data_IF_706883670501
#
_entry.id   IF_706883670501
#
_cell.length_a   1.000
_cell.length_b   1.000
_cell.length_c   1.000
_cell.angle_alpha   90.00
_cell.angle_beta   90.00
_cell.angle_gamma   90.00
#
_symmetry.space_group_name_H-M   'P 1'
#
loop_
_entity.id
_entity.type
_entity.pdbx_description
1 polymer ?
#
# COMPACT_ATOMS: atom_id res chain seq x y z
N UNK A 1 -26.44 -13.22 23.32
CA UNK A 1 -24.80 -13.05 22.69
C UNK A 1 -24.80 -14.59 22.62
N UNK A 2 -24.42 -14.95 21.09
CA UNK A 2 -24.86 -16.31 20.59
C UNK A 2 -23.05 -16.87 20.94
N UNK A 3 -23.25 -18.08 21.00
CA UNK A 3 -21.99 -19.34 21.63
C UNK A 3 -20.80 -18.53 21.06
N UNK A 4 -21.11 -18.83 19.79
CA UNK A 4 -19.71 -18.37 19.16
C UNK A 4 -18.86 -16.99 19.00
N UNK A 5 -19.62 -16.26 19.35
CA UNK A 5 -19.26 -14.79 19.85
C UNK A 5 -18.11 -14.80 20.83
N UNK A 6 -18.40 -16.08 22.13
CA UNK A 6 -17.69 -16.28 23.39
C UNK A 6 -16.37 -16.80 23.00
N UNK A 7 -16.32 -17.73 21.97
CA UNK A 7 -15.15 -17.90 21.71
C UNK A 7 -13.58 -17.19 20.82
N UNK A 8 -13.89 -16.03 20.26
CA UNK A 8 -13.67 -14.95 19.55
C UNK A 8 -12.32 -14.53 20.31
N UNK A 9 -11.37 -14.80 19.60
CA UNK A 9 -9.97 -13.69 20.19
C UNK A 9 -10.27 -12.17 20.36
N UNK A 10 -9.57 -11.96 21.81
CA UNK A 10 -10.19 -10.34 21.93
C UNK A 10 -9.24 -9.75 20.68
N UNK A 11 -10.25 -8.45 20.10
CA UNK A 11 -9.55 -7.68 18.63
C UNK A 11 -7.81 -7.36 19.16
N UNK A 12 -7.84 -6.58 19.93
CA UNK A 12 -6.85 -6.60 20.46
C UNK A 12 -5.48 -7.31 20.12
N UNK A 13 -5.90 -8.32 20.39
CA UNK A 13 -4.35 -9.99 20.65
C UNK A 13 -4.97 -9.65 19.23
N UNK A 14 -6.03 -9.93 18.09
CA UNK A 14 -6.03 -9.94 16.76
C UNK A 14 -4.90 -9.06 16.39
N UNK A 15 -5.25 -8.19 16.52
CA UNK A 15 -4.45 -7.07 15.70
C UNK A 15 -3.06 -7.22 15.98
N UNK A 16 -2.85 -7.29 17.31
CA UNK A 16 -1.07 -7.25 17.71
C UNK A 16 -0.68 -8.76 16.82
N UNK A 17 -1.58 -9.73 16.93
CA UNK A 17 -1.15 -11.27 16.65
C UNK A 17 -0.51 -10.65 15.08
N UNK A 18 -1.42 -10.21 14.17
CA UNK A 18 -1.10 -10.06 13.07
C UNK A 18 0.24 -9.28 12.61
N UNK A 19 0.13 -7.81 13.48
CA UNK A 19 0.85 -6.59 13.58
C UNK A 19 2.36 -7.20 13.69
N UNK A 20 2.66 -8.08 14.85
CA UNK A 20 3.58 -8.74 14.99
C UNK A 20 4.22 -9.71 13.72
N UNK A 21 3.29 -10.31 13.55
CA UNK A 21 3.57 -11.30 12.19
C UNK A 21 4.25 -10.56 11.38
N UNK A 22 3.62 -9.67 11.01
CA UNK A 22 4.18 -8.56 9.91
C UNK A 22 5.41 -8.09 9.98
N UNK A 23 5.51 -7.26 11.15
CA UNK A 23 7.22 -7.30 11.60
C UNK A 23 8.18 -8.69 11.54
N UNK A 24 7.55 -9.49 11.70
CA UNK A 24 8.83 -11.07 11.77
C UNK A 24 8.63 -11.21 10.28
N UNK A 25 7.80 -11.13 9.36
CA UNK A 25 8.18 -11.58 7.98
C UNK A 25 9.02 -10.72 7.62
N UNK A 26 8.89 -8.81 7.38
CA UNK A 26 9.76 -8.38 6.77
C UNK A 26 11.31 -7.99 8.04
N UNK A 27 11.44 -8.47 9.13
CA UNK A 27 12.26 -8.85 9.78
C UNK A 27 13.34 -10.37 9.39
N UNK A 28 12.50 -11.20 9.08
CA UNK A 28 12.88 -12.29 8.01
C UNK A 28 13.55 -11.86 6.48
N UNK A 29 12.11 -10.93 5.92
CA UNK A 29 13.40 -11.06 4.34
C UNK A 29 14.32 -9.89 4.74
N UNK A 30 14.77 -8.94 5.47
CA UNK A 30 15.72 -7.96 5.68
C UNK A 30 16.79 -8.91 5.48
N UNK A 31 16.95 -9.93 6.80
CA UNK A 31 17.52 -11.01 7.33
C UNK A 31 18.10 -11.97 6.38
N UNK A 32 17.34 -12.51 5.14
CA UNK A 32 17.45 -13.50 4.20
C UNK A 32 17.92 -12.29 3.41
N UNK A 33 18.00 -11.58 3.00
CA UNK A 33 18.58 -10.31 1.66
C UNK A 33 19.75 -9.75 2.65
N UNK A 34 20.44 -9.89 3.50
CA UNK A 34 21.91 -9.86 4.06
C UNK A 34 22.48 -10.83 4.12
N UNK A 35 22.14 -12.19 4.07
CA UNK A 35 22.31 -13.30 4.61
C UNK A 35 22.69 -14.11 2.65
N UNK A 36 21.62 -13.77 1.88
CA UNK A 36 21.58 -14.89 0.45
C UNK A 36 21.86 -13.66 -0.65
N UNK A 37 21.37 -12.31 -0.13
CA UNK A 37 21.59 -11.58 -1.36
C UNK A 37 22.87 -10.66 -1.51
N UNK A 38 23.06 -10.46 -2.63
CA UNK A 38 24.93 -10.28 -3.08
C UNK A 38 24.91 -8.59 -2.83
N UNK A 39 23.39 -8.08 -3.36
CA UNK A 39 23.02 -6.58 -3.15
C UNK A 39 21.63 -6.29 -3.44
N UNK A 40 21.20 -5.83 -2.40
CA UNK A 40 19.63 -5.69 -2.01
C UNK A 40 18.71 -4.78 -3.61
N UNK A 41 19.70 -4.74 -4.29
CA UNK A 41 19.19 -4.00 -5.38
C UNK A 41 19.10 -4.76 -6.73
N UNK A 42 20.01 -5.84 -7.07
CA UNK A 42 19.55 -6.72 -7.62
C UNK A 42 18.38 -7.51 -8.10
N UNK A 43 18.14 -8.21 -9.47
CA UNK A 43 17.13 -8.62 -9.54
C UNK A 43 16.63 -9.89 -8.47
N UNK A 44 17.17 -11.00 -8.59
CA UNK A 44 17.44 -11.80 -7.54
C UNK A 44 17.08 -11.93 -6.33
N UNK A 45 17.29 -10.81 -5.67
CA UNK A 45 17.25 -10.51 -4.41
C UNK A 45 15.74 -9.81 -4.14
N UNK A 46 15.13 -8.73 -5.61
CA UNK A 46 13.99 -8.40 -5.37
C UNK A 46 12.96 -9.90 -5.83
N UNK A 47 13.56 -10.46 -6.32
CA UNK A 47 12.18 -11.73 -6.66
C UNK A 47 11.84 -12.28 -5.23
N UNK A 48 13.74 -12.83 -4.60
CA UNK A 48 13.74 -13.63 -3.29
C UNK A 48 12.27 -12.80 -2.32
N UNK A 49 12.40 -11.58 -1.76
CA UNK A 49 12.08 -10.77 -0.91
C UNK A 49 9.97 -10.78 -1.38
N UNK A 50 10.09 -10.84 -2.78
CA UNK A 50 8.61 -10.46 -3.38
C UNK A 50 8.12 -12.08 -2.87
N UNK A 51 8.72 -13.22 -3.19
CA UNK A 51 8.19 -14.87 -2.82
C UNK A 51 8.29 -14.83 -1.59
N UNK A 52 9.40 -14.04 -1.05
CA UNK A 52 9.15 -14.71 0.27
C UNK A 52 7.89 -13.73 1.26
N UNK A 53 8.29 -12.24 1.36
CA UNK A 53 6.60 -11.92 1.95
C UNK A 53 5.39 -12.07 1.23
N UNK A 54 5.30 -12.07 0.31
CA UNK A 54 3.49 -12.84 -0.45
C UNK A 54 3.70 -14.00 -0.10
N UNK A 55 4.25 -14.82 0.07
CA UNK A 55 4.48 -16.13 0.75
C UNK A 55 3.69 -16.35 2.23
N UNK A 56 4.56 -15.40 2.89
CA UNK A 56 4.39 -15.55 4.58
C UNK A 56 2.97 -14.82 4.21
N UNK A 57 2.99 -13.53 3.99
CA UNK A 57 1.93 -12.43 4.40
C UNK A 57 0.57 -13.09 3.82
N UNK A 58 0.17 -13.29 2.83
CA UNK A 58 -1.29 -13.74 2.31
C UNK A 58 -1.53 -15.11 3.14
N UNK A 59 -0.83 -15.75 3.29
CA UNK A 59 -0.95 -17.53 4.08
C UNK A 59 -1.62 -16.94 5.53
N UNK A 60 -0.23 -15.46 5.75
CA UNK A 60 -0.66 -15.14 7.60
C UNK A 60 -2.14 -14.71 7.73
N UNK A 61 -2.33 -13.72 7.16
CA UNK A 61 -3.61 -13.23 6.76
C UNK A 61 -5.07 -14.38 6.56
N UNK A 62 -4.97 -14.72 5.75
CA UNK A 62 -5.73 -15.94 5.47
C UNK A 62 -6.04 -16.81 6.97
N UNK A 63 -4.91 -17.33 7.41
CA UNK A 63 -5.08 -18.06 8.64
C UNK A 63 -5.68 -16.88 9.62
N UNK A 64 -5.12 -15.94 10.32
CA UNK A 64 -5.85 -14.60 11.06
C UNK A 64 -7.39 -14.66 11.11
N UNK A 65 -7.51 -14.69 9.40
CA UNK A 65 -9.36 -14.39 9.10
C UNK A 65 -10.31 -15.24 9.50
N UNK A 66 -9.57 -16.85 9.17
CA UNK A 66 -10.40 -18.25 9.60
C UNK A 66 -10.14 -18.70 10.54
N UNK A 67 -8.93 -18.29 11.57
CA UNK A 67 -8.82 -19.17 12.87
C UNK A 67 -8.98 -18.16 14.33
N UNK A 68 -8.70 -16.74 13.79
CA UNK A 68 -8.93 -15.80 14.52
C UNK A 68 -10.01 -15.08 14.97
N UNK A 69 -10.47 -14.95 13.81
CA UNK A 69 -11.81 -13.96 13.62
C UNK A 69 -12.81 -15.16 13.07
N UNK A 70 -12.67 -15.96 12.75
CA UNK A 70 -14.12 -17.21 12.18
C UNK A 70 -15.07 -16.41 10.98
N UNK A 71 -14.22 -15.74 10.35
CA UNK A 71 -15.40 -14.93 9.51
C UNK A 71 -14.76 -15.50 7.77
N UNK A 72 -15.51 -15.18 6.98
CA UNK A 72 -15.03 -15.65 5.40
C UNK A 72 -14.27 -14.46 5.21
N UNK A 73 -13.56 -14.71 3.82
CA UNK A 73 -12.33 -13.83 3.30
C UNK A 73 -13.43 -12.84 2.58
N UNK A 74 -14.23 -13.06 2.41
CA UNK A 74 -15.29 -11.88 1.57
C UNK A 74 -15.58 -10.70 2.30
N UNK A 75 -15.10 -10.49 3.77
CA UNK A 75 -15.40 -9.25 4.21
C UNK A 75 -14.08 -8.88 4.19
N UNK A 76 -13.24 -9.53 3.57
CA UNK A 76 -11.63 -8.71 3.60
C UNK A 76 -11.89 -7.32 2.33
N UNK A 77 -13.28 -7.38 1.37
CA UNK A 77 -13.08 -6.52 0.67
C UNK A 77 -12.22 -6.93 -0.52
N UNK A 78 -12.22 -8.32 -0.91
CA UNK A 78 -11.32 -8.95 -2.01
C UNK A 78 -12.64 -9.42 -3.17
N UNK A 79 -13.26 -8.79 -3.78
CA UNK A 79 -14.26 -8.94 -4.78
C UNK A 79 -14.07 -10.68 -5.32
N UNK A 80 -15.35 -11.19 -6.40
CA UNK A 80 -14.60 -11.70 -7.15
C UNK A 80 -13.98 -11.32 -8.28
N UNK A 81 -13.01 -12.51 -8.58
CA UNK A 81 -11.95 -12.10 -9.38
C UNK A 81 -12.22 -11.35 -10.61
N UNK A 82 -13.54 -11.95 -11.38
CA UNK A 82 -14.14 -11.62 -12.36
C UNK A 82 -14.48 -9.64 -12.32
N UNK A 83 -14.25 -9.38 -10.89
CA UNK A 83 -14.89 -7.77 -11.05
C UNK A 83 -13.79 -7.01 -10.39
N UNK A 84 -12.98 -7.67 -10.06
CA UNK A 84 -11.74 -6.94 -9.55
C UNK A 84 -10.98 -5.99 -10.28
N UNK A 85 -11.03 -6.43 -11.56
CA UNK A 85 -10.59 -5.69 -12.21
C UNK A 85 -10.82 -3.62 -12.48
N UNK A 86 -12.22 -3.69 -11.98
CA UNK A 86 -12.68 -2.82 -12.43
C UNK A 86 -12.07 -1.55 -11.40
N UNK A 87 -12.75 -2.04 -10.04
CA UNK A 87 -11.89 -1.05 -8.39
C UNK A 87 -10.04 -1.20 -8.84
N UNK A 88 -9.60 -2.25 -9.33
CA UNK A 88 -8.07 -2.04 -9.39
C UNK A 88 -7.67 -1.03 -10.21
N UNK A 89 -8.16 -0.63 -11.69
CA UNK A 89 -8.29 0.29 -12.75
C UNK A 89 -8.79 1.67 -12.32
N UNK A 90 -9.86 1.76 -10.82
CA UNK A 90 -10.36 3.12 -10.54
C UNK A 90 -8.64 3.31 -9.63
N UNK A 91 -8.50 2.10 -9.20
CA UNK A 91 -7.32 2.76 -8.23
C UNK A 91 -6.06 3.23 -8.71
N UNK A 92 -5.68 2.47 -9.90
CA UNK A 92 -4.87 3.06 -11.10
C UNK A 92 -4.82 4.40 -11.30
N UNK A 93 -6.37 4.40 -11.91
CA UNK A 93 -6.40 5.82 -12.43
C UNK A 93 -6.50 6.70 -11.52
N UNK A 94 -7.14 6.46 -10.16
CA UNK A 94 -6.99 7.59 -9.39
C UNK A 94 -5.49 8.07 -8.62
N UNK A 95 -4.64 7.52 -9.16
CA UNK A 95 -3.06 7.67 -9.03
C UNK A 95 -2.54 8.58 -10.55
N UNK A 96 -2.75 7.35 -11.17
CA UNK A 96 -1.88 7.68 -12.50
C UNK A 96 -2.33 9.11 -13.38
N UNK A 97 -3.80 9.11 -12.97
CA UNK A 97 -4.41 10.78 -14.22
C UNK A 97 -3.84 11.81 -13.56
N UNK A 98 -4.12 12.16 -12.22
CA UNK A 98 -3.44 13.00 -11.36
C UNK A 98 -1.77 12.88 -11.46
N UNK A 99 -1.41 12.14 -11.57
CA UNK A 99 0.31 12.18 -11.59
C UNK A 99 0.87 12.43 -13.12
N UNK A 100 0.43 12.06 -13.98
CA UNK A 100 0.49 12.70 -15.39
C UNK A 100 0.02 13.33 -15.84
N UNK A 101 -0.87 14.12 -15.19
CA UNK A 101 -1.13 15.65 -15.61
C UNK A 101 -0.32 16.90 -14.95
N UNK A 102 -0.04 16.50 -13.84
CA UNK A 102 1.12 16.98 -12.59
C UNK A 102 2.23 17.19 -13.70
N UNK A 103 2.73 16.14 -13.96
CA UNK A 103 4.21 15.61 -14.46
C UNK A 103 3.89 16.10 -15.73
N UNK A 104 3.49 16.04 -16.62
CA UNK A 104 2.88 16.98 -18.28
C UNK A 104 2.79 18.63 -17.52
N UNK A 105 2.15 18.78 -16.87
CA UNK A 105 2.17 20.44 -16.59
C UNK A 105 3.35 21.12 -16.59
N UNK A 106 4.13 20.54 -15.02
CA UNK A 106 5.35 20.40 -14.52
C UNK A 106 6.72 20.43 -15.76
N UNK A 107 6.42 19.85 -16.90
CA UNK A 107 7.47 19.14 -18.24
C UNK A 107 7.18 20.81 -19.08
N UNK A 108 5.75 20.64 -19.31
CA UNK A 108 5.76 21.73 -20.62
C UNK A 108 6.32 23.45 -19.85
N UNK A 109 5.75 23.43 -18.27
CA UNK A 109 6.32 24.94 -18.26
C UNK A 109 7.95 25.07 -18.05
N UNK A 110 8.45 23.94 -18.05
CA UNK A 110 9.99 23.90 -17.59
C UNK A 110 10.78 23.88 -16.20
N UNK A 111 9.60 23.49 -15.59
CA UNK A 111 9.46 23.65 -13.72
C UNK A 111 10.65 22.15 -13.55
N UNK A 112 10.17 21.53 -14.27
CA UNK A 112 10.84 19.95 -14.28
C UNK A 112 11.62 19.84 -15.83
N UNK A 113 12.46 19.29 -14.89
CA UNK A 113 13.62 18.76 -16.64
C UNK A 113 13.67 17.00 -16.55
N UNK A 114 13.71 16.52 -17.15
CA UNK A 114 13.49 14.61 -17.14
C UNK A 114 14.74 14.34 -18.18
N UNK A 115 15.64 13.77 -17.88
CA UNK A 115 16.85 13.47 -18.68
C UNK A 115 17.13 11.75 -18.46
N UNK A 116 16.76 11.23 -19.39
CA UNK A 116 17.13 9.47 -19.29
C UNK A 116 18.36 9.11 -18.90
N UNK A 117 18.79 8.76 -18.07
CA UNK A 117 20.01 7.91 -17.94
C UNK A 117 20.94 6.82 -19.22
N UNK A 118 19.56 6.35 -19.31
CA UNK A 118 19.50 4.38 -20.29
C UNK A 118 18.67 4.83 -21.50
N UNK A 119 18.57 4.05 -22.55
CA UNK A 119 17.24 3.63 -23.84
C UNK A 119 15.93 4.06 -22.75
N UNK A 120 15.62 4.60 -23.40
CA UNK A 120 14.19 4.84 -22.99
C UNK A 120 13.34 2.82 -22.88
N UNK A 121 13.96 2.30 -23.64
CA UNK A 121 13.33 0.73 -23.85
C UNK A 121 13.91 -0.06 -22.65
N UNK A 122 15.01 0.59 -22.23
CA UNK A 122 15.38 -0.29 -20.63
C UNK A 122 14.41 0.21 -19.77
N UNK A 123 14.16 2.16 -19.73
CA UNK A 123 13.54 2.16 -18.82
C UNK A 123 11.94 1.90 -18.63
N UNK A 124 11.38 1.39 -19.87
CA UNK A 124 9.81 0.84 -20.17
C UNK A 124 10.31 -0.75 -19.70
N UNK A 125 11.33 -1.45 -20.24
CA UNK A 125 11.57 -2.51 -19.86
C UNK A 125 11.54 -3.04 -17.85
N UNK A 126 12.00 -2.29 -17.43
CA UNK A 126 12.27 -2.21 -16.29
C UNK A 126 10.84 -2.07 -15.39
N UNK A 127 10.09 -0.72 -15.75
CA UNK A 127 8.69 -0.34 -15.80
C UNK A 127 7.74 -1.59 -16.11
N UNK A 128 7.57 -2.67 -16.49
CA UNK A 128 7.15 -3.87 -16.62
C UNK A 128 7.39 -4.80 -15.66
N UNK A 129 8.52 -4.65 -15.56
CA UNK A 129 8.78 -5.72 -14.21
C UNK A 129 8.75 -5.29 -12.80
N UNK A 130 8.85 -4.00 -12.59
CA UNK A 130 8.33 -3.62 -11.47
C UNK A 130 6.96 -3.39 -11.09
N UNK A 131 6.24 -3.56 -12.40
CA UNK A 131 4.90 -3.76 -11.94
C UNK A 131 4.85 -5.41 -11.37
N UNK A 132 4.53 -6.19 -12.06
CA UNK A 132 5.31 -7.64 -11.09
C UNK A 132 5.90 -7.79 -9.58
N UNK A 133 7.38 -6.73 -9.73
CA UNK A 133 7.70 -7.18 -8.69
C UNK A 133 6.97 -5.91 -7.45
N UNK A 134 6.68 -5.03 -7.23
CA UNK A 134 5.87 -4.01 -6.57
C UNK A 134 4.59 -4.83 -6.12
N UNK A 135 3.91 -5.44 -7.45
CA UNK A 135 2.57 -6.20 -6.63
C UNK A 135 3.30 -7.23 -5.60
N UNK A 136 3.37 -8.11 -5.99
CA UNK A 136 3.60 -9.09 -5.50
C UNK A 136 4.67 -9.01 -3.74
N UNK A 137 5.64 -7.93 -3.83
CA UNK A 137 6.09 -7.73 -2.46
C UNK A 137 5.84 -6.57 -1.98
N UNK A 138 4.87 -6.00 -2.64
CA UNK A 138 4.59 -4.85 -1.67
C UNK A 138 2.96 -4.45 -1.94
N UNK A 139 2.45 -4.34 -2.99
CA UNK A 139 0.73 -3.62 -2.93
C UNK A 139 0.21 -4.78 -2.51
N UNK A 140 -0.06 -5.80 -2.72
CA UNK A 140 -0.72 -7.05 -2.58
C UNK A 140 -0.50 -7.73 -0.69
N UNK A 141 0.56 -7.93 -0.48
CA UNK A 141 0.72 -7.90 0.86
C UNK A 141 0.44 -6.99 1.61
N UNK A 142 0.84 -5.80 2.02
CA UNK A 142 0.81 -4.48 2.61
C UNK A 142 -0.53 -3.99 2.82
N UNK A 143 -1.42 -4.43 1.29
CA UNK A 143 -2.34 -3.90 1.63
C UNK A 143 -3.82 -5.02 1.90
N UNK A 144 -3.69 -6.13 1.78
CA UNK A 144 -4.11 -7.21 2.27
C UNK A 144 -3.80 -7.65 4.13
N UNK A 145 -3.09 -6.94 4.60
CA UNK A 145 -2.61 -7.03 5.92
C UNK A 145 -2.95 -5.55 6.72
N UNK A 146 -3.03 -4.70 6.03
CA UNK A 146 -2.98 -3.21 6.57
C UNK A 146 -5.01 -2.36 6.61
N UNK A 147 -5.14 -3.03 5.10
CA UNK A 147 -6.52 -2.30 4.77
C UNK A 147 -7.78 -3.48 5.19
N UNK A 148 -7.32 -4.84 4.41
CA UNK A 148 -8.10 -6.30 4.15
C UNK A 148 -8.08 -6.59 5.83
N UNK A 149 -6.98 -6.83 6.21
CA UNK A 149 -7.43 -6.70 7.60
C UNK A 149 -7.13 -6.38 9.22
N UNK A 150 -6.18 -5.22 8.92
CA UNK A 150 -6.43 -4.25 10.19
C UNK A 150 -7.20 -3.07 10.20
N UNK A 151 -7.45 -2.53 8.87
CA UNK A 151 -8.43 -1.60 8.92
C UNK A 151 -9.50 -1.72 9.00
N UNK A 152 -10.22 -3.04 8.61
CA UNK A 152 -11.34 -4.22 8.45
C UNK A 152 -11.38 -4.31 9.76
N UNK A 153 -10.84 -5.34 10.87
CA UNK A 153 -11.22 -5.09 12.04
C UNK A 153 -11.25 -4.45 12.86
N UNK A 154 -10.89 -2.67 12.98
CA UNK A 154 -10.74 -1.97 13.45
C UNK A 154 -12.60 -1.15 13.26
N UNK A 155 -13.13 -1.26 12.03
CA UNK A 155 -14.05 -0.20 11.05
C UNK A 155 -15.21 -1.20 12.12
N UNK A 156 -14.88 -2.80 12.66
CA UNK A 156 -16.39 -3.52 12.78
C UNK A 156 -16.53 -3.11 14.57
N UNK A 157 -15.68 -2.03 15.35
CA UNK A 157 -15.85 -1.27 16.40
C UNK A 157 -15.79 0.10 16.30
N UNK A 158 -15.23 1.04 15.54
CA UNK A 158 -14.93 1.97 15.19
C UNK A 158 -15.68 2.69 14.57
N UNK A 159 -16.11 3.74 14.11
CA UNK A 159 -16.37 4.71 13.02
C UNK A 159 -15.23 4.78 12.06
N UNK A 160 -15.38 4.53 10.57
CA UNK A 160 -14.87 4.23 9.69
C UNK A 160 -13.42 5.06 9.77
N UNK A 161 -13.45 6.66 9.85
CA UNK A 161 -12.55 7.20 9.98
C UNK A 161 -11.52 7.29 10.78
N UNK A 162 -11.70 6.64 11.92
CA UNK A 162 -11.38 6.48 13.29
C UNK A 162 -10.19 5.20 13.05
N UNK A 163 -10.71 4.50 12.08
CA UNK A 163 -10.06 2.95 12.00
C UNK A 163 -9.02 3.33 10.70
N UNK A 164 -8.93 4.53 10.16
CA UNK A 164 -8.27 4.45 8.67
C UNK A 164 -7.04 5.40 9.72
N UNK A 165 -7.47 6.37 10.38
CA UNK A 165 -6.41 6.65 11.41
C UNK A 165 -5.48 6.17 12.49
N UNK A 166 -6.35 4.98 13.16
CA UNK A 166 -5.70 4.01 13.04
C UNK A 166 -5.02 3.35 12.67
N UNK A 167 -5.40 3.00 12.12
CA UNK A 167 -4.50 2.07 10.93
C UNK A 167 -3.21 2.91 10.37
N UNK A 168 -3.46 3.75 10.09
CA UNK A 168 -2.46 4.80 9.33
C UNK A 168 -1.18 5.10 10.17
N UNK A 169 -1.84 4.86 11.84
CA UNK A 169 -0.70 5.41 12.80
C UNK A 169 0.32 4.02 13.08
N UNK A 170 -0.62 2.71 12.57
CA UNK A 170 0.15 1.29 12.60
C UNK A 170 1.35 1.56 11.60
N UNK A 171 0.77 1.38 10.12
CA UNK A 171 1.46 1.92 9.15
C UNK A 171 2.72 2.41 9.07
N UNK A 172 2.69 3.72 9.86
CA UNK A 172 3.65 4.41 10.13
C UNK A 172 4.88 4.15 10.87
N UNK A 173 4.28 3.18 12.39
CA UNK A 173 5.32 2.69 12.95
C UNK A 173 5.81 1.40 12.40
N UNK A 174 4.79 0.80 11.58
CA UNK A 174 5.40 -0.60 10.72
C UNK A 174 6.71 0.13 9.91
N UNK A 175 6.30 0.90 9.06
CA UNK A 175 7.10 1.91 7.76
C UNK A 175 8.26 2.43 8.57
N UNK A 176 8.70 2.72 9.68
CA UNK A 176 9.61 3.85 10.00
C UNK A 176 10.31 2.68 10.88
N UNK A 177 9.71 1.66 11.77
CA UNK A 177 10.44 1.33 12.92
C UNK A 177 10.84 -0.17 12.02
N UNK A 178 10.86 -0.71 11.25
CA UNK A 178 12.08 -1.62 10.16
C UNK A 178 13.30 -0.98 10.14
N UNK A 179 13.22 0.88 10.06
CA UNK A 179 14.82 1.05 10.10
C UNK A 179 15.16 1.78 10.70
N UNK A 180 14.57 2.18 11.94
CA UNK A 180 15.06 2.58 13.00
C UNK A 180 16.62 2.02 13.85
N UNK A 181 16.69 1.07 13.61
CA UNK A 181 17.72 -0.10 14.21
C UNK A 181 19.21 -0.04 13.28
N UNK A 182 18.79 0.55 11.69
CA UNK A 182 19.66 0.72 10.65
C UNK A 182 19.71 2.11 10.64
N UNK A 183 18.87 2.95 10.59
CA UNK A 183 19.44 4.54 10.47
C UNK A 183 18.76 5.40 11.34
N UNK A 184 18.47 4.43 13.00
CA UNK A 184 17.96 5.49 13.68
C UNK A 184 17.02 6.45 13.89
N UNK A 185 16.68 6.95 14.74
CA UNK A 185 15.12 7.62 14.85
C UNK A 185 14.78 8.62 14.01
N UNK A 186 16.19 9.33 13.30
CA UNK A 186 15.75 10.51 12.44
C UNK A 186 14.44 9.83 11.23
N UNK A 187 14.27 8.86 10.78
CA UNK A 187 13.65 8.43 10.18
C UNK A 187 11.96 8.71 10.86
N UNK A 188 11.48 8.75 11.38
CA UNK A 188 10.29 9.08 11.85
C UNK A 188 9.97 10.10 11.49
N UNK A 189 10.94 11.47 11.20
CA UNK A 189 11.17 13.03 10.72
C UNK A 189 11.00 12.73 9.89
N UNK A 190 12.18 12.04 9.08
CA UNK A 190 12.04 12.16 7.32
C UNK A 190 11.00 11.38 6.63
N UNK A 191 10.40 10.28 7.18
CA UNK A 191 9.19 9.46 6.56
C UNK A 191 8.24 9.43 6.77
N UNK A 192 7.98 9.53 8.29
CA UNK A 192 6.86 9.18 9.29
C UNK A 192 5.37 10.01 8.14
N UNK A 193 5.65 11.17 8.07
CA UNK A 193 4.25 12.09 7.52
C UNK A 193 4.20 11.48 6.37
N UNK A 194 5.23 11.10 5.47
CA UNK A 194 4.66 10.26 4.39
C UNK A 194 3.99 8.78 4.44
N UNK A 195 4.59 8.54 5.38
CA UNK A 195 4.16 6.63 5.41
C UNK A 195 2.41 7.20 5.88
N UNK A 196 2.04 8.28 6.51
CA UNK A 196 1.03 8.70 7.57
C UNK A 196 0.24 8.90 6.31
N UNK A 197 0.52 9.76 5.41
CA UNK A 197 -0.36 10.50 4.45
C UNK A 197 -0.52 9.00 3.56
N UNK A 198 0.63 8.51 3.18
CA UNK A 198 0.22 7.41 1.88
C UNK A 198 -0.89 6.28 2.79
N UNK A 199 -0.49 6.24 3.83
CA UNK A 199 -2.30 5.31 4.49
C UNK A 199 -3.20 5.82 4.97
N UNK A 200 -3.19 6.99 5.01
CA UNK A 200 -4.79 7.98 4.87
C UNK A 200 -5.51 7.67 3.78
N UNK A 201 -4.77 8.15 3.22
CA UNK A 201 -5.30 7.81 1.18
C UNK A 201 -5.44 6.72 0.91
N UNK A 202 -4.72 5.45 0.95
CA UNK A 202 -5.36 3.97 0.69
C UNK A 202 -6.38 3.59 1.84
N UNK A 203 -6.48 4.04 2.78
CA UNK A 203 -7.36 3.49 3.73
C UNK A 203 -9.00 4.57 3.21
N UNK A 204 -8.83 5.41 3.14
CA UNK A 204 -10.09 6.60 2.66
C UNK A 204 -10.28 6.23 1.36
N UNK A 205 -9.68 5.39 0.18
CA UNK A 205 -9.86 4.58 -0.56
C UNK A 205 -10.42 3.36 -0.76
N UNK A 206 -10.29 2.34 0.25
CA UNK A 206 -10.74 1.27 0.76
C UNK A 206 -12.39 1.40 0.98
N UNK A 207 -12.60 2.37 1.82
CA UNK A 207 -13.80 2.71 3.05
C UNK A 207 -14.41 3.16 1.12
N UNK A 208 -14.16 4.08 0.76
CA UNK A 208 -15.31 4.69 -0.69
C UNK A 208 -15.20 3.63 -1.28
N UNK A 209 -14.68 2.86 -2.09
CA UNK A 209 -15.17 1.82 -2.93
C UNK A 209 -15.55 0.60 -1.71
N UNK A 210 -15.22 0.27 -1.19
CA UNK A 210 -15.57 -1.00 -0.55
C UNK A 210 -14.60 -2.11 -0.87
N UNK A 211 -13.70 -1.67 -1.68
CA UNK A 211 -12.51 -2.87 -2.34
C UNK A 211 -11.51 -2.57 -2.10
N UNK A 212 -11.03 -3.97 -1.99
CA UNK A 212 -9.40 -3.78 -1.96
C UNK A 212 -8.73 -4.06 -2.86
N UNK A 213 -9.02 -3.80 -3.80
CA UNK A 213 -8.10 -4.07 -5.27
C UNK A 213 -8.07 -2.22 -5.79
N UNK A 214 -8.82 -1.55 -4.97
CA UNK A 214 -8.42 -0.15 -5.18
C UNK A 214 -6.96 0.34 -4.77
N UNK A 215 -7.26 0.22 -3.55
CA UNK A 215 -5.69 0.84 -2.68
C UNK A 215 -4.90 -0.25 -3.42
N UNK A 216 -4.92 -1.66 -3.77
CA UNK A 216 -3.94 -2.40 -4.17
C UNK A 216 -3.45 -1.71 -5.57
N UNK A 217 -4.64 -0.99 -6.65
CA UNK A 217 -4.42 -0.82 -7.65
C UNK A 217 -3.48 0.50 -7.78
N UNK A 218 -3.75 1.34 -6.43
CA UNK A 218 -3.50 2.91 -6.19
C UNK A 218 -2.10 2.45 -5.96
N UNK A 219 -1.48 1.72 -4.87
CA UNK A 219 -0.73 1.42 -4.26
C UNK A 219 0.75 1.21 -5.67
N UNK A 220 0.21 0.35 -6.19
CA UNK A 220 1.16 -0.52 -7.68
C UNK A 220 1.53 0.71 -8.27
N UNK A 221 0.28 1.68 -8.94
CA UNK A 221 0.68 2.37 -9.76
C UNK A 221 1.52 3.97 -9.07
N UNK A 222 1.48 4.22 -7.80
CA UNK A 222 2.05 5.18 -7.01
C UNK A 222 3.91 4.19 -7.32
N UNK A 223 3.85 2.99 -6.83
CA UNK A 223 5.25 2.58 -6.59
C UNK A 223 6.12 2.13 -7.82
N UNK A 224 5.33 1.95 -8.46
CA UNK A 224 5.80 1.57 -9.97
C UNK A 224 6.02 3.18 -10.45
N UNK A 225 5.50 4.29 -10.50
CA UNK A 225 5.96 5.72 -10.96
C UNK A 225 7.03 6.21 -10.35
N UNK A 226 6.92 6.01 -8.71
CA UNK A 226 7.90 6.82 -8.05
C UNK A 226 9.59 6.20 -8.13
N UNK A 227 9.25 4.51 -8.02
CA UNK A 227 10.76 3.54 -8.66
C UNK A 227 11.13 3.93 -9.88
N UNK A 228 10.31 4.24 -10.63
CA UNK A 228 11.23 4.69 -11.96
C UNK A 228 11.04 6.13 -12.34
N UNK A 229 10.67 7.29 -11.82
CA UNK A 229 11.11 8.58 -11.28
C UNK A 229 12.12 8.95 -10.63
N UNK A 230 12.26 8.28 -9.58
CA UNK A 230 13.68 8.38 -8.51
C UNK A 230 14.75 7.78 -8.27
N UNK A 231 14.76 6.88 -9.86
CA UNK A 231 15.66 6.24 -9.89
C UNK A 231 16.89 6.48 -10.27
N UNK A 232 18.05 5.63 -10.58
CA UNK A 232 19.62 6.23 -11.33
C UNK A 232 19.39 5.98 -13.09
N UNK A 233 18.36 5.62 -13.41
CA UNK A 233 17.92 5.54 -14.82
C UNK A 233 17.49 7.19 -15.22
N UNK A 234 16.77 7.74 -14.10
CA UNK A 234 16.70 8.89 -14.50
C UNK A 234 17.14 10.42 -13.68
N UNK A 235 17.61 11.24 -13.73
CA UNK A 235 17.68 12.50 -13.19
C UNK A 235 16.92 13.83 -13.74
N UNK A 236 16.63 14.29 -12.94
CA UNK A 236 16.08 15.45 -13.01
C UNK A 236 16.45 16.58 -12.39
N UNK A 237 16.06 18.00 -13.09
CA UNK A 237 16.28 18.98 -12.62
C UNK A 237 16.04 19.89 -11.32
N UNK A 238 14.76 19.52 -10.62
CA UNK A 238 14.36 19.40 -10.02
C UNK A 238 13.53 18.50 -8.60
N UNK A 239 13.85 18.13 -8.24
CA UNK A 239 13.13 16.54 -7.58
C UNK A 239 12.30 17.43 -6.99
N UNK A 240 12.27 18.19 -5.58
CA UNK A 240 11.05 18.51 -4.92
C UNK A 240 9.90 18.93 -5.67
N UNK A 241 9.68 19.61 -7.06
CA UNK A 241 9.12 20.01 -7.86
C UNK A 241 8.72 18.50 -8.97
N UNK A 242 9.42 17.33 -9.00
CA UNK A 242 8.73 16.20 -9.64
C UNK A 242 8.28 15.33 -8.89
N UNK A 243 8.34 15.69 -7.44
CA UNK A 243 8.31 14.71 -6.08
C UNK A 243 6.26 15.73 -5.81
N UNK A 244 6.08 16.95 -5.93
CA UNK A 244 5.21 17.48 -5.93
C UNK A 244 3.87 17.28 -7.55
N UNK A 245 4.59 17.92 -8.31
CA UNK A 245 3.57 17.97 -9.49
C UNK A 245 3.20 16.42 -9.79
N UNK A 246 4.09 15.54 -9.60
CA UNK A 246 4.34 13.96 -10.25
C UNK A 246 3.80 12.82 -8.85
N UNK A 247 3.97 13.09 -7.71
CA UNK A 247 3.17 12.19 -6.98
C UNK A 247 2.10 12.93 -6.24
N UNK A 248 2.34 14.02 -5.25
CA UNK A 248 1.86 14.71 -4.05
C UNK A 248 0.62 15.22 -4.66
N UNK A 249 0.63 15.42 -6.04
CA UNK A 249 -0.56 15.56 -6.81
C UNK A 249 -1.99 14.85 -6.87
N UNK A 250 -1.57 13.61 -6.68
CA UNK A 250 -1.94 11.96 -7.48
C UNK A 250 -2.46 12.18 -5.50
N UNK A 251 -1.59 12.11 -4.32
CA UNK A 251 -2.47 11.69 -3.43
C UNK A 251 -3.85 13.27 -3.00
N UNK A 252 -3.42 13.92 -3.25
CA UNK A 252 -4.40 15.15 -3.12
C UNK A 252 -5.37 14.70 -4.01
N UNK A 253 -5.86 14.31 -5.42
CA UNK A 253 -6.77 14.12 -5.82
C UNK A 253 -7.47 12.66 -5.90
N UNK A 254 -6.62 11.64 -5.06
CA UNK A 254 -6.64 10.55 -5.51
C UNK A 254 -8.32 10.20 -4.94
N UNK A 255 -8.80 11.08 -3.67
CA UNK A 255 -10.24 9.90 -3.49
C UNK A 255 -11.16 10.88 -4.46
N UNK A 256 -10.64 11.96 -4.58
CA UNK A 256 -12.32 12.93 -5.56
C UNK A 256 -12.37 11.98 -6.97
N UNK A 257 -10.96 11.68 -7.83
CA UNK A 257 -11.13 10.61 -8.89
C UNK A 257 -11.80 9.45 -8.81
N UNK A 258 -11.22 8.84 -7.30
CA UNK A 258 -11.99 7.31 -6.96
C UNK A 258 -13.65 7.67 -6.58
N UNK A 259 -13.62 8.87 -6.39
CA UNK A 259 -15.10 8.88 -5.59
C UNK A 259 -16.06 9.28 -7.38
N UNK A 260 -15.78 10.13 -8.40
CA UNK A 260 -16.04 10.35 -9.49
C UNK A 260 -16.01 8.33 -10.29
N UNK A 261 -15.61 7.86 -10.62
CA UNK A 261 -15.05 6.82 -10.76
C UNK A 261 -15.77 5.18 -10.22
N UNK A 262 -16.31 5.20 -8.97
CA UNK A 262 -16.50 4.15 -8.41
C UNK A 262 -16.82 4.19 -7.13
N UNK A 263 -17.42 5.39 -6.46
CA UNK A 263 -17.83 5.24 -5.34
C UNK A 263 -18.87 4.08 -4.85
N UNK A 264 -18.77 3.22 -3.57
CA UNK A 264 -19.90 2.82 -2.77
C UNK A 264 -20.81 3.93 -2.20
N UNK A 265 -22.19 3.85 -2.43
CA UNK A 265 -23.12 4.27 -2.18
C UNK A 265 -23.51 4.59 -0.84
N UNK A 266 -23.28 3.50 0.07
CA UNK A 266 -23.94 3.01 1.34
C UNK A 266 -23.19 3.43 2.34
N UNK A 267 -22.06 4.56 1.95
CA UNK A 267 -20.77 4.54 3.78
C UNK A 267 -21.06 5.07 4.62
N UNK A 268 -21.38 4.81 5.59
CA UNK A 268 -21.78 5.41 7.61
C UNK A 268 -20.45 5.90 8.15
N UNK A 269 -20.10 6.69 7.36
CA UNK A 269 -18.57 7.61 8.25
C UNK A 269 -18.76 7.62 9.76
N UNK A 270 -20.21 7.89 10.31
CA UNK A 270 -20.63 8.19 11.73
C UNK A 270 -20.88 6.66 12.60
N UNK A 271 -20.92 5.22 12.26
CA UNK A 271 -20.88 4.04 13.12
C UNK A 271 -19.72 3.23 12.20
N UNK A 272 -19.52 2.25 13.32
CA UNK A 272 -18.63 0.89 12.99
C UNK A 272 -19.84 0.14 12.51
N UNK A 273 -18.62 -0.47 11.14
CA UNK A 273 -19.20 -1.40 10.22
C UNK A 273 -19.32 -3.13 10.63
N UNK A 274 -20.14 -3.31 11.75
CA UNK A 274 -19.84 -4.37 12.12
C UNK A 274 -20.30 -5.70 10.97
N UNK A 275 -20.03 -6.85 11.40
CA UNK A 275 -19.77 -8.28 10.36
C UNK A 275 -21.05 -9.28 10.79
#
# INVERSE_FOLDING_TARGET
MTTDALRRTPLAARLFAVFAGTVAIWALMRWASSTFGDDELTIPTRIMNAVLVCGLAVPMVIAARRYLDRRPLAGLGLDNPRRAWRPFLVGVAAFALPSALGLTAALATGWVDLQPQVPWSTILGWAVLLIVLVFVFEALPEELIFRGYLQRNLTTVLPPWVAVIGQAVLFTVFGTGLWVASEGWGVLTERGIMFFAVAVVLGLLHIQTGSLWTPIGFHLAFQVVAQSLLSDRMTTSNENALLLAGIASAFVLATTVAAFLGQREDVNWSRPEPE
#
